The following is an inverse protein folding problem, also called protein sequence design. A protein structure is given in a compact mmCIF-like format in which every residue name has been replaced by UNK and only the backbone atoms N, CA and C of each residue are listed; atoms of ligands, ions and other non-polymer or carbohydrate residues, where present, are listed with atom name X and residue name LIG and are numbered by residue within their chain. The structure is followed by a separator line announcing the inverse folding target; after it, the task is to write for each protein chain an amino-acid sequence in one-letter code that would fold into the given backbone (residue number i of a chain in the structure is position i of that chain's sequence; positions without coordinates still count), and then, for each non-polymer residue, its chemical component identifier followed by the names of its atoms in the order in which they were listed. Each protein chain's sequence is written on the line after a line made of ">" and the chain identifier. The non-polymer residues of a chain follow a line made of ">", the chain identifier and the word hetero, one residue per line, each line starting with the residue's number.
data_IF_610048737933
#
_entry.id   IF_610048737933
#
_cell.length_a   1.000
_cell.length_b   1.000
_cell.length_c   1.000
_cell.angle_alpha   90.00
_cell.angle_beta   90.00
_cell.angle_gamma   90.00
#
_symmetry.space_group_name_H-M   'P 1'
#
loop_
_entity.id
_entity.type
_entity.pdbx_description
1 polymer ?
#
# COMPACT_ATOMS: atom_id res chain seq x y z
N UNK A 1 -6.27 43.77 14.45
CA UNK A 1 -6.61 42.43 13.52
C UNK A 1 -7.05 41.81 14.30
N UNK A 2 -8.18 40.91 14.12
CA UNK A 2 -8.60 39.69 15.13
C UNK A 2 -9.24 39.05 14.37
N UNK A 3 -9.07 37.73 14.47
CA UNK A 3 -10.27 36.41 13.77
C UNK A 3 -11.21 36.20 14.71
N UNK A 4 -12.30 35.91 14.88
CA UNK A 4 -13.62 35.97 15.58
C UNK A 4 -13.43 36.13 17.28
N UNK A 5 -12.79 37.44 17.32
CA UNK A 5 -12.62 38.65 18.43
C UNK A 5 -11.48 37.75 19.57
N UNK A 6 -10.95 37.03 18.51
CA UNK A 6 -9.16 37.04 19.25
C UNK A 6 -8.10 37.50 18.60
N UNK A 7 -6.95 38.31 19.21
CA UNK A 7 -6.29 38.96 17.89
C UNK A 7 -5.27 37.64 17.06
N UNK A 8 -5.21 37.79 15.77
CA UNK A 8 -4.55 37.15 14.62
C UNK A 8 -2.86 36.53 15.65
N UNK A 9 -2.47 37.82 15.76
CA UNK A 9 -0.80 37.71 16.58
C UNK A 9 -1.30 36.55 18.03
N UNK A 10 -2.20 36.12 18.62
CA UNK A 10 -2.91 35.26 19.71
C UNK A 10 -2.88 33.71 18.91
N UNK A 11 -2.58 33.49 17.88
CA UNK A 11 -3.05 32.39 17.15
C UNK A 11 -1.82 31.76 17.32
N UNK A 12 -1.78 30.66 17.98
CA UNK A 12 -0.95 29.13 17.69
C UNK A 12 -0.89 28.72 16.26
N UNK A 13 -0.66 28.57 15.68
CA UNK A 13 -0.86 28.07 13.89
C UNK A 13 -0.18 26.48 14.29
N UNK A 14 1.21 26.07 14.63
CA UNK A 14 1.28 24.95 14.87
C UNK A 14 0.23 24.06 16.02
N UNK A 15 -0.13 24.42 17.06
CA UNK A 15 -1.62 24.33 17.85
C UNK A 15 -2.20 23.73 17.05
N UNK A 16 -3.16 24.40 16.20
CA UNK A 16 -4.07 24.16 14.75
C UNK A 16 -3.82 23.22 14.18
N UNK A 17 -2.11 23.26 13.71
CA UNK A 17 -1.96 22.34 12.67
C UNK A 17 -2.37 20.85 13.27
N UNK A 18 -1.57 20.88 14.55
CA UNK A 18 -1.28 19.51 15.59
C UNK A 18 -2.28 19.22 15.54
N UNK A 19 -3.42 19.87 16.01
CA UNK A 19 -5.10 19.56 16.29
C UNK A 19 -5.60 18.82 14.68
N UNK A 20 -5.18 19.44 13.72
CA UNK A 20 -5.81 19.14 12.15
C UNK A 20 -5.08 17.61 12.07
N UNK A 21 -4.05 17.67 12.31
CA UNK A 21 -2.91 15.97 12.05
C UNK A 21 -3.70 14.78 13.23
N UNK A 22 -3.79 15.03 14.14
CA UNK A 22 -4.71 14.42 15.10
C UNK A 22 -6.21 13.48 14.27
N UNK A 23 -6.61 14.39 13.51
CA UNK A 23 -7.99 13.69 12.56
C UNK A 23 -7.00 12.50 11.79
N UNK A 24 -7.20 10.92 12.27
CA UNK A 24 -6.59 9.90 11.29
C UNK A 24 -6.72 9.78 10.23
N UNK A 25 -7.68 10.51 9.02
CA UNK A 25 -7.74 10.49 7.80
C UNK A 25 -6.35 11.69 7.13
N UNK A 26 -5.58 12.90 7.75
CA UNK A 26 -4.96 13.84 8.10
C UNK A 26 -3.44 13.17 7.98
N UNK A 27 -3.05 13.08 6.71
CA UNK A 27 -1.54 12.87 6.44
C UNK A 27 -0.70 13.87 7.07
N UNK A 28 -1.23 15.52 6.50
CA UNK A 28 0.09 16.26 6.38
C UNK A 28 -1.02 17.66 6.57
N UNK A 29 -0.88 18.86 7.41
CA UNK A 29 -1.75 19.81 7.54
C UNK A 29 -0.55 20.81 7.43
N UNK A 30 -1.37 22.35 6.29
CA UNK A 30 -0.33 23.57 6.90
C UNK A 30 -1.45 24.58 7.18
N UNK A 31 -1.02 25.26 8.05
CA UNK A 31 -1.57 26.18 8.52
C UNK A 31 -1.12 27.48 8.05
N UNK A 32 -2.01 28.64 7.90
CA UNK A 32 -1.56 29.78 6.95
C UNK A 32 -2.46 31.20 7.22
N UNK A 33 -1.96 32.28 7.34
CA UNK A 33 -2.90 33.38 6.98
C UNK A 33 -2.82 33.70 5.58
N UNK A 34 -3.97 33.76 4.42
CA UNK A 34 -4.23 34.10 3.49
C UNK A 34 -5.11 35.59 3.34
N UNK A 35 -4.42 36.38 2.49
CA UNK A 35 -5.12 37.94 2.55
C UNK A 35 -4.77 38.66 3.74
N UNK A 36 -5.65 39.09 4.49
CA UNK A 36 -5.44 40.42 5.63
C UNK A 36 -6.55 39.69 6.61
N UNK A 37 -6.97 38.95 6.60
CA UNK A 37 -7.94 38.24 7.50
C UNK A 37 -8.45 37.18 8.20
N UNK A 38 -7.84 36.07 6.82
CA UNK A 38 -8.58 34.58 6.69
C UNK A 38 -7.20 33.81 7.06
N UNK A 39 -7.71 32.61 7.75
CA UNK A 39 -7.15 31.67 8.47
C UNK A 39 -7.52 30.59 7.15
N UNK A 40 -6.26 29.83 6.88
CA UNK A 40 -6.04 28.86 5.45
C UNK A 40 -5.68 27.27 6.32
N UNK A 41 -6.58 26.71 6.30
CA UNK A 41 -5.98 25.03 6.57
C UNK A 41 -5.73 24.19 5.37
N UNK A 42 -4.61 24.30 4.51
CA UNK A 42 -4.19 22.84 3.89
C UNK A 42 -4.21 21.52 3.91
N UNK A 43 -5.39 20.69 3.58
CA UNK A 43 -5.36 19.00 4.54
C UNK A 43 -4.73 18.32 3.18
N UNK A 44 -3.40 17.35 3.34
CA UNK A 44 -3.11 16.19 2.52
C UNK A 44 -3.82 15.10 3.23
N UNK A 45 -5.00 14.76 2.69
CA UNK A 45 -5.46 13.13 2.98
C UNK A 45 -4.71 12.17 2.72
N UNK A 46 -5.19 11.39 3.59
CA UNK A 46 -4.47 10.06 3.45
C UNK A 46 -4.96 8.78 2.47
N UNK A 47 -4.41 8.56 1.46
CA UNK A 47 -5.00 7.47 0.19
C UNK A 47 -4.82 6.11 0.64
N UNK A 48 -5.99 5.50 1.07
CA UNK A 48 -5.97 4.07 0.49
C UNK A 48 -5.31 3.27 -0.61
N UNK A 49 -4.02 2.54 0.19
CA UNK A 49 -3.33 1.47 -1.27
C UNK A 49 -3.56 0.08 -0.84
N UNK A 50 -4.36 -0.49 0.19
CA UNK A 50 -4.47 -1.29 0.29
C UNK A 50 -5.19 -1.56 1.75
N UNK A 51 -6.35 -2.63 1.33
CA UNK A 51 -6.92 -3.46 2.96
C UNK A 51 -6.00 -4.70 3.72
N UNK A 52 -6.39 -3.84 5.03
CA UNK A 52 -5.97 -5.25 6.17
C UNK A 52 -6.73 -5.95 7.05
N UNK A 53 -6.30 -7.45 7.08
CA UNK A 53 -7.67 -8.05 8.08
C UNK A 53 -7.27 -7.97 9.15
N UNK A 54 -7.99 -7.34 10.00
CA UNK A 54 -8.24 -7.35 11.79
C UNK A 54 -8.28 -8.41 11.90
N UNK A 55 -8.21 -8.46 13.61
CA UNK A 55 -8.67 -9.84 14.40
C UNK A 55 -9.99 -10.21 14.66
N UNK A 56 -10.74 -9.08 14.34
CA UNK A 56 -12.05 -9.58 14.31
C UNK A 56 -12.51 -10.16 13.29
N UNK A 57 -12.01 -9.51 11.97
CA UNK A 57 -12.20 -10.16 10.57
C UNK A 57 -12.38 -8.79 9.95
N UNK A 58 -12.85 -7.16 10.45
CA UNK A 58 -12.71 -6.78 9.26
C UNK A 58 -11.69 -6.27 8.36
N UNK A 59 -12.35 -5.52 7.70
CA UNK A 59 -11.32 -4.99 6.77
C UNK A 59 -11.21 -3.28 7.06
N UNK A 60 -10.49 -3.19 7.39
CA UNK A 60 -9.45 -1.54 7.46
C UNK A 60 -8.59 -1.14 6.11
N UNK A 61 -8.59 0.08 6.15
CA UNK A 61 -7.68 0.73 4.84
C UNK A 61 -6.40 1.02 5.34
N UNK A 62 -5.13 0.71 4.29
CA UNK A 62 -4.10 1.40 4.67
C UNK A 62 -3.33 1.98 3.80
N UNK A 63 -2.96 3.22 4.50
CA UNK A 63 -2.32 4.43 3.44
C UNK A 63 -0.54 3.79 3.09
N UNK A 64 -0.25 4.57 2.44
CA UNK A 64 1.42 4.09 1.71
C UNK A 64 2.40 4.09 2.78
N UNK A 65 1.85 5.01 4.22
CA UNK A 65 3.05 4.76 5.42
C UNK A 65 3.20 3.96 6.24
N UNK A 66 2.16 2.55 6.16
CA UNK A 66 1.79 1.48 6.67
C UNK A 66 0.68 1.95 7.94
N UNK A 67 0.20 2.75 7.79
CA UNK A 67 -1.10 3.47 8.82
C UNK A 67 -2.57 2.78 8.72
N UNK A 68 -2.73 2.25 9.38
CA UNK A 68 -4.17 1.63 9.61
C UNK A 68 -5.60 2.81 9.76
N UNK A 69 -6.54 2.90 9.30
CA UNK A 69 -7.28 4.01 9.05
C UNK A 69 -8.67 3.55 9.59
N UNK A 70 -9.39 4.26 10.70
CA UNK A 70 -10.60 3.87 11.11
C UNK A 70 -11.21 3.59 10.35
N UNK A 71 -12.86 2.39 10.83
CA UNK A 71 -14.10 2.59 10.42
C UNK A 71 -14.27 3.33 9.38
N UNK A 72 -14.50 3.41 7.87
CA UNK A 72 -15.14 4.34 7.15
C UNK A 72 -17.23 3.89 7.47
N UNK A 73 -17.56 5.16 7.66
CA UNK A 73 -19.54 4.98 7.70
C UNK A 73 -19.63 4.69 6.21
N UNK A 74 -19.15 5.10 5.02
CA UNK A 74 -18.80 4.76 4.04
C UNK A 74 -18.23 4.40 3.28
N UNK A 75 -18.32 3.27 2.76
CA UNK A 75 -17.72 2.34 1.67
C UNK A 75 -17.52 2.91 0.62
N UNK A 76 -16.52 3.79 0.61
CA UNK A 76 -15.79 3.78 -0.98
C UNK A 76 -15.36 2.95 -1.56
N UNK A 77 -15.54 2.76 -2.48
CA UNK A 77 -15.30 1.45 -3.41
C UNK A 77 -14.19 0.97 -3.98
N UNK A 78 -13.21 2.02 -3.40
CA UNK A 78 -11.51 1.50 -3.85
C UNK A 78 -11.07 0.35 -3.98
N UNK A 79 -10.64 -0.07 -4.88
CA UNK A 79 -10.31 -1.54 -5.87
C UNK A 79 -8.80 -1.76 -5.48
N UNK A 80 -8.46 -1.81 -4.01
CA UNK A 80 -7.42 -2.09 -3.57
C UNK A 80 -6.88 -3.39 -3.27
N UNK A 81 -5.58 -3.96 -3.21
CA UNK A 81 -5.22 -5.64 -2.78
C UNK A 81 -5.67 -5.45 -1.17
N UNK A 82 -5.42 -6.65 -0.85
CA UNK A 82 -5.81 -7.17 0.35
C UNK A 82 -4.04 -7.72 1.39
N UNK A 83 -4.32 -7.13 2.56
CA UNK A 83 -2.80 -7.87 2.97
C UNK A 83 -3.04 -8.03 4.00
N UNK A 84 -2.40 -9.63 4.39
CA UNK A 84 -2.53 -10.71 5.27
C UNK A 84 -1.65 -11.92 5.59
N UNK A 85 -1.04 -12.38 6.45
CA UNK A 85 0.03 -13.49 6.66
C UNK A 85 -0.64 -14.21 6.21
N UNK A 86 0.51 -15.18 5.41
CA UNK A 86 -0.03 -16.66 5.46
C UNK A 86 -0.33 -17.41 6.29
N UNK A 87 -1.75 -17.92 6.87
CA UNK A 87 -1.95 -18.53 7.43
C UNK A 87 -2.78 -17.85 9.26
N UNK A 88 -2.72 -18.07 10.47
CA UNK A 88 -3.48 -17.17 11.38
C UNK A 88 -2.89 -16.00 11.91
N UNK A 89 -3.57 -14.86 12.24
CA UNK A 89 -2.60 -14.37 13.12
C UNK A 89 -3.34 -12.67 12.26
N UNK A 90 -2.57 -11.56 12.93
CA UNK A 90 -2.86 -9.92 12.35
C UNK A 90 -1.17 -9.65 11.80
N UNK A 91 -0.94 -9.00 10.76
CA UNK A 91 0.18 -8.11 10.70
C UNK A 91 0.87 -6.70 11.77
N UNK A 92 2.28 -7.26 12.10
CA UNK A 92 2.65 -5.91 13.35
C UNK A 92 2.58 -5.04 12.07
N UNK A 93 2.98 -3.63 12.75
CA UNK A 93 2.54 -2.23 11.95
C UNK A 93 4.19 -2.37 11.61
N UNK A 94 5.35 -3.20 11.48
CA UNK A 94 6.62 -3.30 10.85
C UNK A 94 5.90 -4.14 9.35
N UNK A 95 5.30 -4.96 9.60
CA UNK A 95 5.24 -5.71 8.64
C UNK A 95 4.40 -5.28 7.34
N UNK A 96 3.20 -3.89 8.06
CA UNK A 96 2.49 -3.33 7.31
C UNK A 96 3.08 -2.22 6.65
N UNK A 97 4.07 -2.06 6.87
CA UNK A 97 5.27 -0.63 6.29
C UNK A 97 5.58 -1.14 5.24
N UNK A 98 6.20 -2.63 5.88
CA UNK A 98 7.50 -3.58 4.55
C UNK A 98 6.23 -3.31 3.75
N UNK A 99 5.10 -4.17 3.69
CA UNK A 99 4.13 -4.71 2.56
C UNK A 99 3.73 -3.45 1.68
N UNK A 100 3.36 -2.21 2.54
CA UNK A 100 3.08 -1.08 2.50
C UNK A 100 3.94 -0.05 1.22
N UNK A 101 5.01 -0.35 1.90
CA UNK A 101 6.34 0.17 0.68
C UNK A 101 6.66 -0.51 -0.61
N UNK A 102 6.28 -1.93 -0.18
CA UNK A 102 6.30 -3.26 -1.75
C UNK A 102 5.30 -3.11 -2.46
N UNK A 103 4.04 -2.58 -2.06
CA UNK A 103 2.91 -2.14 -3.26
C UNK A 103 3.52 -0.36 -3.34
N UNK A 104 3.85 0.23 -2.87
CA UNK A 104 4.09 1.36 -3.69
C UNK A 104 5.48 1.07 -4.55
N UNK A 105 6.27 0.18 -4.19
CA UNK A 105 7.32 -0.16 -5.30
C UNK A 105 6.80 -0.62 -6.53
N UNK A 106 5.87 -1.14 -6.47
CA UNK A 106 5.20 -2.70 -7.42
C UNK A 106 4.50 -1.47 -8.30
N UNK A 107 3.73 -0.31 -7.60
CA UNK A 107 2.59 0.41 -8.50
C UNK A 107 3.43 1.59 -9.25
N UNK A 108 5.01 2.22 -8.64
CA UNK A 108 5.68 2.51 -9.24
C UNK A 108 6.86 1.63 -10.88
N UNK A 109 7.07 0.42 -10.52
CA UNK A 109 7.68 -0.50 -11.20
C UNK A 109 7.07 -1.49 -12.47
N UNK A 110 5.60 -1.91 -11.89
CA UNK A 110 5.51 -2.67 -12.69
C UNK A 110 4.23 -2.17 -13.95
N UNK A 111 4.14 -2.87 -14.79
CA UNK A 111 2.80 -1.92 -16.30
C UNK A 111 1.83 -1.87 -14.96
N UNK A 112 0.81 -0.81 -15.30
CA UNK A 112 -0.60 -0.73 -14.75
C UNK A 112 -1.37 -2.23 -14.81
N UNK A 113 -1.70 -2.23 -15.89
CA UNK A 113 -2.41 -3.48 -15.98
C UNK A 113 -2.06 -4.56 -15.09
N UNK A 114 -0.65 -5.33 -14.86
CA UNK A 114 -0.28 -6.12 -14.23
C UNK A 114 -0.22 -5.61 -12.76
N UNK A 115 -0.29 -4.69 -12.15
CA UNK A 115 -0.34 -3.87 -10.96
C UNK A 115 -1.89 -3.97 -10.47
N UNK A 116 -2.44 -3.56 -11.18
CA UNK A 116 -4.37 -4.21 -11.13
C UNK A 116 -4.43 -5.55 -11.44
N UNK A 117 -4.02 -6.86 -11.23
CA UNK A 117 -4.11 -8.01 -11.16
C UNK A 117 -3.87 -8.60 -9.95
N UNK A 118 -3.61 -7.42 -9.06
CA UNK A 118 -2.68 -7.89 -7.95
C UNK A 118 -4.00 -8.13 -6.76
N UNK A 119 -4.80 -8.98 -6.86
CA UNK A 119 -5.84 -8.86 -5.76
C UNK A 119 -5.08 -9.16 -3.83
N UNK A 120 -4.20 -9.85 -3.77
CA UNK A 120 -3.76 -10.27 -2.12
C UNK A 120 -2.23 -9.71 -2.19
N UNK A 121 -1.94 -9.48 -1.37
CA UNK A 121 -0.29 -10.03 -1.29
C UNK A 121 -0.15 -10.42 0.69
N UNK A 122 0.56 -11.23 0.60
CA UNK A 122 0.57 -12.28 1.92
C UNK A 122 2.00 -12.25 2.22
N UNK A 123 2.39 -12.21 3.25
CA UNK A 123 3.55 -12.19 4.76
C UNK A 123 3.94 -13.84 4.96
N UNK A 124 4.35 -14.83 4.10
CA UNK A 124 4.94 -15.93 4.68
C UNK A 124 5.87 -15.78 5.67
N UNK A 125 5.78 -15.71 6.89
CA UNK A 125 6.67 -15.84 8.30
C UNK A 125 7.73 -16.81 8.07
N UNK A 126 7.42 -17.68 7.72
CA UNK A 126 8.07 -19.34 8.02
C UNK A 126 8.77 -18.95 6.95
N UNK A 127 8.81 -18.65 5.73
CA UNK A 127 9.70 -18.66 4.08
C UNK A 127 10.21 -17.24 4.17
N UNK A 128 10.21 -16.24 4.91
CA UNK A 128 10.31 -14.57 5.23
C UNK A 128 10.16 -14.74 3.67
N UNK A 129 8.91 -14.49 3.13
CA UNK A 129 8.65 -14.14 1.54
C UNK A 129 7.34 -13.19 1.59
N UNK A 130 7.41 -12.69 0.68
CA UNK A 130 6.02 -11.29 0.78
C UNK A 130 5.05 -12.87 -0.83
N UNK A 131 4.42 -13.19 -0.99
CA UNK A 131 3.26 -13.83 -1.63
C UNK A 131 2.76 -12.74 -2.48
N UNK A 132 2.91 -12.38 -3.91
CA UNK A 132 1.61 -11.65 -4.46
C UNK A 132 0.92 -12.46 -5.12
N UNK A 133 -0.52 -12.59 -4.85
CA UNK A 133 -2.04 -13.21 -5.33
C UNK A 133 -2.27 -12.34 -6.73
N UNK A 134 -2.42 -13.15 -7.67
CA UNK A 134 -3.06 -12.78 -8.85
C UNK A 134 -4.47 -13.69 -9.07
N UNK A 135 -5.17 -13.15 -9.97
CA UNK A 135 -6.09 -14.19 -10.85
C UNK A 135 -5.36 -15.17 -11.33
N UNK A 136 -4.12 -15.09 -12.12
CA UNK A 136 -3.96 -16.40 -12.74
C UNK A 136 -2.37 -17.10 -12.15
N UNK A 137 -2.09 -16.44 -11.39
CA UNK A 137 -0.52 -16.83 -10.89
C UNK A 137 -0.52 -16.70 -9.09
N UNK A 138 0.26 -17.21 -8.68
CA UNK A 138 1.40 -16.58 -6.93
C UNK A 138 2.89 -15.62 -7.64
N UNK A 139 3.26 -14.71 -7.65
CA UNK A 139 4.60 -14.56 -7.26
C UNK A 139 4.94 -14.80 -5.79
N UNK A 140 6.30 -15.16 -6.02
CA UNK A 140 7.24 -15.24 -4.91
C UNK A 140 8.47 -14.49 -5.17
N UNK A 141 8.51 -13.58 -3.88
CA UNK A 141 9.83 -12.58 -3.41
C UNK A 141 10.13 -12.73 -2.25
N UNK A 142 11.39 -12.40 -1.80
CA UNK A 142 11.65 -12.26 -0.42
C UNK A 142 11.69 -10.98 0.06
N UNK A 143 10.82 -11.06 1.29
CA UNK A 143 10.69 -9.57 2.17
C UNK A 143 11.79 -9.31 2.68
N UNK A 144 12.39 -9.77 3.05
CA UNK A 144 14.12 -9.05 3.56
C UNK A 144 15.40 -9.03 2.20
N UNK A 145 14.18 -8.95 0.80
CA UNK A 145 15.09 -9.08 -0.32
C UNK A 145 14.88 -7.49 -1.18
N UNK A 146 15.47 -7.37 -2.31
CA UNK A 146 15.44 -5.95 -3.00
C UNK A 146 13.93 -6.20 -4.24
N UNK A 147 13.11 -5.80 -3.06
CA UNK A 147 11.71 -5.83 -3.65
C UNK A 147 11.32 -4.97 -5.06
N UNK A 148 11.86 -4.24 -5.14
CA UNK A 148 12.16 -3.13 -6.46
C UNK A 148 12.55 -4.17 -7.79
N UNK A 149 13.95 -5.04 -7.57
CA UNK A 149 14.54 -5.56 -8.48
C UNK A 149 13.31 -6.72 -8.80
N UNK A 150 12.89 -7.59 -7.66
CA UNK A 150 11.81 -8.54 -8.16
C UNK A 150 10.30 -8.51 -8.91
N UNK A 151 10.43 -6.69 -8.93
CA UNK A 151 9.09 -5.63 -9.47
C UNK A 151 9.74 -5.65 -10.88
N UNK A 152 10.84 -5.09 -11.37
CA UNK A 152 11.44 -5.14 -12.48
C UNK A 152 11.83 -6.26 -13.22
N UNK A 153 12.20 -7.77 -12.51
CA UNK A 153 11.94 -8.66 -13.28
C UNK A 153 10.59 -9.25 -13.43
N UNK A 154 10.02 -9.16 -13.03
CA UNK A 154 8.73 -9.54 -13.33
C UNK A 154 7.85 -8.68 -14.00
N UNK A 155 8.36 -7.66 -14.34
CA UNK A 155 7.83 -6.84 -15.35
C UNK A 155 8.56 -6.76 -16.87
N UNK A 156 9.86 -6.96 -16.74
CA UNK A 156 10.40 -7.10 -18.01
C UNK A 156 9.67 -8.83 -18.75
N UNK A 157 9.54 -9.60 -17.59
CA UNK A 157 9.17 -10.91 -17.73
C UNK A 157 7.37 -11.24 -18.64
N UNK A 158 6.68 -10.29 -17.98
CA UNK A 158 5.65 -9.87 -18.10
C UNK A 158 5.47 -9.29 -19.65
N UNK A 159 6.72 -8.06 -20.17
CA UNK A 159 6.22 -7.34 -21.43
C UNK A 159 6.90 -8.25 -22.48
N UNK A 160 7.69 -9.09 -21.72
CA UNK A 160 8.64 -10.03 -23.01
C UNK A 160 8.12 -11.13 -23.49
N UNK A 161 7.65 -11.88 -22.72
CA UNK A 161 7.84 -13.15 -22.13
C UNK A 161 6.46 -13.90 -22.14
N UNK A 162 5.43 -12.93 -21.11
CA UNK A 162 4.25 -13.38 -21.30
C UNK A 162 3.21 -13.25 -22.33
N UNK A 163 3.55 -12.89 -23.31
CA UNK A 163 3.31 -13.22 -24.82
C UNK A 163 3.89 -13.76 -25.58
N UNK A 164 4.29 -14.66 -25.51
CA UNK A 164 5.20 -15.49 -25.85
C UNK A 164 5.41 -17.01 -26.00
N UNK A 165 5.54 -17.08 -24.19
CA UNK A 165 5.08 -18.39 -23.56
C UNK A 165 3.60 -18.56 -23.27
N UNK A 166 3.23 -19.82 -23.50
CA UNK A 166 1.79 -20.20 -22.74
C UNK A 166 1.91 -20.43 -21.02
N UNK A 167 1.34 -19.42 -20.67
CA UNK A 167 1.61 -19.26 -19.40
C UNK A 167 -0.27 -19.92 -19.24
N UNK A 168 -0.93 -20.68 -19.44
CA UNK A 168 -1.48 -21.62 -18.72
C UNK A 168 -1.17 -23.15 -18.31
N UNK A 169 -1.63 -23.01 -16.99
CA UNK A 169 -1.10 -23.95 -15.80
C UNK A 169 0.18 -23.16 -15.10
N UNK A 170 0.47 -21.89 -15.19
CA UNK A 170 1.34 -21.64 -14.60
C UNK A 170 1.01 -21.05 -13.01
N UNK A 171 1.22 -22.03 -11.77
CA UNK A 171 0.74 -21.25 -10.95
C UNK A 171 1.68 -20.66 -9.50
N UNK A 172 2.86 -20.83 -10.41
CA UNK A 172 3.47 -19.89 -9.43
C UNK A 172 4.32 -19.16 -10.20
N UNK A 173 5.59 -17.99 -9.76
CA UNK A 173 6.10 -17.20 -10.66
C UNK A 173 7.00 -16.85 -9.75
N UNK A 174 8.64 -17.28 -9.28
CA UNK A 174 9.45 -17.31 -8.44
C UNK A 174 10.34 -16.59 -9.11
N UNK A 175 10.38 -15.11 -8.53
CA UNK A 175 11.51 -14.18 -8.63
C UNK A 175 12.38 -13.91 -7.71
N UNK A 176 12.31 -14.86 -6.30
CA UNK A 176 13.31 -14.40 -5.68
C UNK A 176 15.20 -14.41 -5.73
N UNK A 177 15.17 -15.11 -6.63
CA UNK A 177 16.46 -15.23 -7.83
C UNK A 177 16.90 -14.11 -8.88
N UNK A 178 18.61 -13.37 -8.60
CA UNK A 178 18.94 -12.28 -9.29
C UNK A 178 18.83 -13.27 -10.86
N UNK A 179 18.26 -12.21 -11.70
CA UNK A 179 18.64 -11.99 -12.80
C UNK A 179 17.79 -13.47 -13.49
N UNK A 180 17.03 -14.10 -13.03
CA UNK A 180 16.24 -15.34 -12.78
C UNK A 180 14.64 -15.38 -12.64
N UNK A 181 13.93 -15.83 -13.13
CA UNK A 181 12.45 -16.22 -13.22
C UNK A 181 11.92 -17.59 -13.23
N UNK A 182 11.97 -18.17 -12.39
CA UNK A 182 11.24 -19.57 -12.04
C UNK A 182 9.89 -19.67 -12.14
N UNK A 183 9.30 -20.37 -13.40
CA UNK A 183 7.89 -21.05 -13.43
C UNK A 183 7.63 -22.02 -13.07
N UNK A 184 6.62 -22.61 -11.77
CA UNK A 184 6.27 -24.11 -11.86
C UNK A 184 4.59 -24.02 -12.07
N UNK A 185 4.65 -24.96 -12.56
CA UNK A 185 3.75 -25.23 -13.73
C UNK A 185 2.60 -26.60 -12.98
N UNK A 186 1.37 -26.19 -12.53
CA UNK A 186 0.13 -27.59 -11.78
C UNK A 186 0.80 -28.74 -12.58
N UNK A 187 1.36 -29.89 -12.13
CA UNK A 187 1.11 -31.09 -12.83
C UNK A 187 -0.20 -31.50 -12.77
N UNK A 188 -0.73 -31.49 -14.23
CA UNK A 188 -2.26 -31.98 -14.75
C UNK A 188 -1.70 -33.39 -14.99
#
# INVERSE_FOLDING_TARGET
>A
DTFQGRQIRTLDFAAIRDLVESLPYVKDASVHLTGVRDLAVDIVERQPIAHVVMEDGSLRYLDADGRVLPPTQVRTAHNVPVLQPTGSGTLTAAELKMLATALVEGRQTLDPSLFQSVSEVRLDRATNEIVVVTERSNWRMRSDGDVHRAFADMNVFWVTTGTRLDLAGVVEIDVRWSNQVVLRRSNT
#
